data_IF_145273596686
#
_entry.id   IF_145273596686
#
_cell.length_a   1.000
_cell.length_b   1.000
_cell.length_c   1.000
_cell.angle_alpha   90.00
_cell.angle_beta   90.00
_cell.angle_gamma   90.00
#
_symmetry.space_group_name_H-M   'P 1'
#
loop_
_entity.id
_entity.type
_entity.pdbx_description
1 polymer ?
#
# COMPACT_ATOMS: atom_id res chain seq x y z
N UNK A 1 -5.30 8.34 11.16
CA UNK A 1 -6.30 7.95 10.89
C UNK A 1 -6.58 6.59 10.07
N UNK A 2 -7.18 5.39 10.44
CA UNK A 2 -7.14 4.14 10.24
C UNK A 2 -7.56 4.29 8.62
N UNK A 3 -6.40 3.29 8.26
CA UNK A 3 -6.94 2.83 6.79
C UNK A 3 -6.25 1.09 6.39
N UNK A 4 -7.01 0.67 5.74
CA UNK A 4 -6.35 -0.59 5.03
C UNK A 4 -6.27 -0.22 3.69
N UNK A 5 -5.08 -1.18 3.00
CA UNK A 5 -5.10 -0.78 1.27
C UNK A 5 -5.07 -2.60 1.48
N UNK A 6 -5.78 -2.87 0.58
CA UNK A 6 -5.90 -4.19 0.15
C UNK A 6 -5.10 -4.60 -1.64
N UNK A 7 -4.49 -5.50 -1.99
CA UNK A 7 -3.52 -5.47 -3.24
C UNK A 7 -3.53 -6.80 -3.12
N UNK A 8 -2.82 -6.87 -4.60
CA UNK A 8 -2.08 -8.24 -5.06
C UNK A 8 -0.70 -7.74 -5.43
N UNK A 9 0.41 -8.76 -4.44
CA UNK A 9 2.07 -8.61 -5.02
C UNK A 9 2.02 -10.37 -5.35
N UNK A 10 3.24 -10.42 -6.26
CA UNK A 10 4.72 -11.09 -6.66
C UNK A 10 5.22 -11.82 -5.17
N UNK A 11 4.85 -12.11 -4.51
CA UNK A 11 5.93 -13.19 -3.91
C UNK A 11 6.80 -13.86 -4.04
N UNK A 12 8.14 -14.32 -4.59
CA UNK A 12 8.59 -15.63 -4.73
C UNK A 12 7.91 -16.08 -5.92
N UNK A 13 7.50 -15.47 -7.26
CA UNK A 13 6.57 -15.86 -8.56
C UNK A 13 5.39 -16.04 -8.25
N UNK A 14 5.05 -16.21 -7.10
CA UNK A 14 3.47 -16.48 -6.49
C UNK A 14 2.23 -15.40 -6.44
N UNK A 15 1.18 -15.15 -7.13
CA UNK A 15 0.55 -14.05 -6.69
C UNK A 15 -0.37 -14.02 -5.31
N UNK A 16 -0.09 -13.38 -4.64
CA UNK A 16 -0.94 -13.17 -3.24
C UNK A 16 -1.80 -12.06 -2.77
N UNK A 17 -2.45 -12.33 -2.41
CA UNK A 17 -3.30 -11.28 -1.51
C UNK A 17 -2.47 -10.60 -0.33
N UNK A 18 -2.39 -9.06 -0.37
CA UNK A 18 -2.13 -8.57 0.73
C UNK A 18 -2.28 -7.39 1.55
N UNK A 19 -2.55 -7.52 2.80
CA UNK A 19 -3.29 -6.03 3.70
C UNK A 19 -1.88 -5.54 4.27
N UNK A 20 -1.87 -4.23 3.84
CA UNK A 20 -0.96 -3.21 4.64
C UNK A 20 -2.06 -2.24 5.63
N UNK A 21 -1.93 -2.21 6.88
CA UNK A 21 -3.23 -0.81 7.52
C UNK A 21 -2.61 -0.12 8.35
N UNK A 22 -2.68 0.70 8.73
CA UNK A 22 -2.16 1.74 10.17
C UNK A 22 -3.21 2.14 10.91
N UNK A 23 -3.47 3.10 11.96
CA UNK A 23 -3.87 3.75 12.46
C UNK A 23 -5.12 2.87 13.07
N UNK A 24 -4.71 1.39 13.34
CA UNK A 24 -5.34 0.64 14.14
C UNK A 24 -4.58 0.20 15.55
N UNK A 25 -5.67 -0.12 16.38
CA UNK A 25 -4.95 -0.93 17.85
C UNK A 25 -3.94 -1.83 17.28
N UNK A 26 -3.18 -2.14 17.69
CA UNK A 26 -2.11 -3.40 17.70
C UNK A 26 -3.10 -4.79 17.32
N UNK A 27 -2.95 -5.73 16.30
CA UNK A 27 -3.38 -6.80 16.82
C UNK A 27 -5.06 -6.77 16.12
N UNK A 28 -6.00 -5.59 16.22
CA UNK A 28 -7.20 -5.41 15.39
C UNK A 28 -7.39 -6.25 14.34
N UNK A 29 -7.03 -5.63 13.29
CA UNK A 29 -6.96 -6.71 12.14
C UNK A 29 -6.85 -7.63 11.57
N UNK A 30 -5.84 -8.34 12.31
CA UNK A 30 -5.70 -10.04 13.10
C UNK A 30 -6.79 -10.81 13.65
N UNK A 31 -7.31 -9.66 14.91
CA UNK A 31 -8.29 -10.15 15.52
C UNK A 31 -9.94 -10.48 14.47
N UNK A 32 -9.89 -10.30 13.66
CA UNK A 32 -10.97 -9.86 12.88
C UNK A 32 -10.35 -11.25 11.76
N UNK A 33 -9.53 -11.27 11.27
CA UNK A 33 -8.88 -12.42 10.39
C UNK A 33 -8.89 -13.96 11.06
N UNK A 34 -8.80 -14.04 12.45
CA UNK A 34 -8.91 -15.15 13.27
C UNK A 34 -10.11 -15.50 13.43
N UNK A 35 -11.28 -14.73 13.89
CA UNK A 35 -12.43 -14.39 14.16
C UNK A 35 -13.18 -15.00 12.85
N UNK A 36 -12.95 -14.79 11.64
CA UNK A 36 -13.07 -15.46 10.85
C UNK A 36 -12.74 -16.77 9.95
N UNK A 37 -11.22 -17.25 11.03
CA UNK A 37 -11.07 -18.59 10.43
C UNK A 37 -10.11 -18.89 9.37
N UNK A 38 -9.78 -17.23 8.94
CA UNK A 38 -8.12 -16.89 7.61
C UNK A 38 -6.75 -17.42 8.11
N UNK A 39 -6.57 -18.36 7.43
CA UNK A 39 -5.04 -18.53 7.29
C UNK A 39 -4.17 -17.36 6.68
N UNK A 40 -3.12 -16.66 7.36
CA UNK A 40 -2.17 -15.66 7.28
C UNK A 40 -1.23 -15.72 7.22
N UNK A 41 0.00 -14.82 6.89
CA UNK A 41 1.35 -15.01 7.57
C UNK A 41 1.42 -13.50 7.39
N UNK A 42 2.60 -13.11 8.72
CA UNK A 42 2.74 -11.43 8.64
C UNK A 42 4.11 -11.63 8.37
N UNK A 43 4.77 -10.31 7.87
CA UNK A 43 5.85 -10.06 7.12
C UNK A 43 6.00 -8.49 7.71
N UNK A 44 6.40 -8.11 8.55
CA UNK A 44 6.83 -6.60 8.97
C UNK A 44 5.33 -6.26 9.46
N UNK A 45 4.82 -5.35 8.74
CA UNK A 45 3.77 -4.55 8.18
C UNK A 45 2.53 -5.21 7.38
N UNK A 46 3.12 -5.90 6.86
CA UNK A 46 2.14 -6.58 5.89
C UNK A 46 1.41 -7.75 6.23
N UNK A 47 0.19 -8.08 6.07
CA UNK A 47 -0.10 -9.61 6.11
C UNK A 47 -0.34 -10.44 4.85
N UNK A 48 0.34 -10.89 4.21
CA UNK A 48 -0.41 -12.28 3.41
C UNK A 48 -1.30 -13.32 3.13
N UNK A 49 -2.21 -13.19 2.49
CA UNK A 49 -3.32 -14.00 2.60
C UNK A 49 -3.66 -14.74 1.32
N UNK A 50 -3.43 -15.96 1.31
CA UNK A 50 -3.93 -17.35 0.56
C UNK A 50 -4.83 -16.98 0.30
N UNK A 51 -5.16 -17.84 -1.15
CA UNK A 51 -6.79 -18.18 -1.58
C UNK A 51 -7.86 -16.98 -1.73
N UNK A 52 -7.61 -16.03 -1.19
CA UNK A 52 -8.86 -15.04 -0.71
C UNK A 52 -8.60 -14.04 -2.25
N UNK A 53 -9.82 -13.48 -2.17
CA UNK A 53 -10.15 -12.03 -3.13
C UNK A 53 -9.78 -10.75 -2.30
N UNK A 54 -10.01 -9.94 -3.00
CA UNK A 54 -9.97 -8.82 -3.06
C UNK A 54 -11.39 -8.31 -2.39
N UNK A 55 -12.11 -8.42 -2.99
CA UNK A 55 -13.96 -8.66 -2.46
C UNK A 55 -14.29 -9.41 -1.24
N UNK A 56 -13.85 -10.45 -1.65
CA UNK A 56 -14.34 -11.10 0.01
C UNK A 56 -13.38 -10.35 1.80
N UNK A 57 -11.90 -10.45 1.37
CA UNK A 57 -11.58 -9.49 2.36
C UNK A 57 -11.91 -7.88 2.71
N UNK A 58 -12.41 -7.33 1.59
CA UNK A 58 -13.02 -5.83 1.74
C UNK A 58 -14.37 -6.38 2.45
N UNK A 59 -15.58 -7.20 1.95
CA UNK A 59 -16.33 -7.89 2.63
C UNK A 59 -16.64 -7.94 4.36
N UNK A 60 -15.32 -8.85 4.88
CA UNK A 60 -15.49 -9.53 5.41
C UNK A 60 -14.62 -7.91 6.68
N UNK A 61 -14.07 -6.70 6.10
CA UNK A 61 -13.23 -5.78 7.12
C UNK A 61 -14.88 -5.27 7.23
N UNK A 62 -15.37 -4.60 6.32
CA UNK A 62 -16.64 -3.93 6.34
C UNK A 62 -17.67 -4.81 7.20
N UNK A 63 -17.60 -5.90 7.56
CA UNK A 63 -18.82 -6.71 8.50
C UNK A 63 -17.98 -6.59 9.23
N UNK A 64 -17.08 -6.16 10.16
CA UNK A 64 -16.72 -6.22 11.18
C UNK A 64 -16.13 -4.78 11.56
N UNK A 65 -16.87 -3.80 11.09
CA UNK A 65 -17.26 -2.42 11.05
C UNK A 65 -15.92 -1.75 11.25
N UNK A 66 -14.96 -1.94 9.89
CA UNK A 66 -14.14 -0.92 9.39
C UNK A 66 -14.90 -0.49 8.33
N UNK A 67 -14.70 0.63 8.28
CA UNK A 67 -15.19 2.38 7.34
C UNK A 67 -15.27 1.71 6.25
N UNK A 68 -16.29 1.67 4.64
CA UNK A 68 -15.78 1.55 4.00
C UNK A 68 -14.61 2.51 2.77
N UNK A 69 -14.57 3.72 3.79
CA UNK A 69 -13.88 4.86 2.86
C UNK A 69 -12.66 4.64 3.87
N UNK A 70 -12.45 3.69 4.82
CA UNK A 70 -11.16 3.28 5.14
C UNK A 70 -10.86 2.59 4.64
N UNK A 71 -11.07 1.60 3.82
CA UNK A 71 -10.46 0.70 2.51
C UNK A 71 -9.94 0.73 1.46
N UNK A 72 -9.17 1.41 1.27
CA UNK A 72 -8.37 1.06 -0.32
C UNK A 72 -8.25 -0.18 -0.92
N UNK A 73 -8.63 -0.27 -2.31
CA UNK A 73 -8.70 -1.78 -2.84
C UNK A 73 -8.09 -1.36 -4.48
N UNK A 74 -6.45 -2.17 -4.73
CA UNK A 74 -6.05 -1.52 -5.66
C UNK A 74 -6.70 -2.08 -6.89
N UNK A 75 -6.69 -1.53 -8.02
CA UNK A 75 -7.92 -1.38 -9.25
C UNK A 75 -9.65 -1.09 -9.06
N UNK A 76 -9.72 -0.82 -7.79
CA UNK A 76 -11.28 -0.28 -7.92
C UNK A 76 -10.93 1.54 -7.91
N UNK A 77 -11.95 2.01 -8.48
CA UNK A 77 -12.37 3.24 -8.67
C UNK A 77 -12.61 3.58 -7.07
N UNK A 78 -11.26 4.89 -7.12
CA UNK A 78 -11.12 5.14 -5.61
C UNK A 78 -12.25 6.37 -5.44
N UNK A 79 -13.60 6.28 -3.97
CA UNK A 79 -14.30 7.24 -4.43
C UNK A 79 -13.59 7.69 -3.17
N UNK A 80 -12.51 8.90 -2.92
CA UNK A 80 -12.20 9.18 -1.89
C UNK A 80 -12.03 10.95 -2.19
N UNK A 81 -13.24 11.15 -1.16
CA UNK A 81 -12.64 12.97 -0.92
C UNK A 81 -11.70 13.34 -0.73
N UNK A 82 -10.63 12.44 0.04
CA UNK A 82 -9.81 12.64 0.69
C UNK A 82 -8.39 12.68 -0.05
N UNK A 83 -8.30 12.14 -0.97
CA UNK A 83 -7.06 11.86 -1.93
C UNK A 83 -6.73 13.75 -2.68
N UNK A 84 -7.70 14.43 -3.17
CA UNK A 84 -7.85 15.54 -3.88
C UNK A 84 -7.35 16.87 -3.05
N UNK A 85 -7.26 16.63 -1.76
CA UNK A 85 -6.50 17.61 -0.87
C UNK A 85 -4.81 17.63 -0.65
N UNK A 86 -4.29 16.93 -1.11
CA UNK A 86 -3.09 16.39 -0.50
C UNK A 86 -2.06 16.64 -2.09
N UNK A 87 -2.33 16.49 -2.63
CA UNK A 87 -2.29 16.42 -4.01
C UNK A 87 -1.93 17.69 -4.72
N UNK A 88 -0.27 18.73 -4.23
CA UNK A 88 0.26 19.27 -4.84
C UNK A 88 1.27 19.08 -6.07
N UNK A 89 0.74 18.58 -6.94
CA UNK A 89 2.03 18.51 -7.65
C UNK A 89 2.26 19.17 -8.80
N UNK A 90 3.43 19.82 -8.52
CA UNK A 90 4.07 20.87 -9.81
C UNK A 90 4.18 19.63 -10.56
N UNK A 91 3.66 20.39 -11.92
CA UNK A 91 3.63 20.01 -13.26
C UNK A 91 5.21 19.86 -13.59
N UNK A 92 6.26 19.17 -14.37
CA UNK A 92 7.34 19.23 -15.02
C UNK A 92 9.01 18.45 -13.64
N UNK A 93 8.39 17.62 -13.20
CA UNK A 93 9.61 17.28 -11.95
C UNK A 93 9.50 15.83 -12.14
N UNK A 94 11.07 15.20 -12.53
CA UNK A 94 10.72 14.05 -12.56
C UNK A 94 11.90 13.62 -11.95
N UNK A 95 11.39 12.49 -11.28
CA UNK A 95 12.02 12.03 -9.61
C UNK A 95 13.19 10.99 -10.65
N UNK A 96 14.54 10.91 -9.60
CA UNK A 96 15.73 10.18 -10.32
C UNK A 96 16.27 9.36 -9.42
N UNK A 97 16.70 8.29 -9.47
CA UNK A 97 17.45 7.68 -8.14
C UNK A 97 18.68 8.06 -7.78
N UNK A 98 19.23 8.03 -6.77
CA UNK A 98 20.16 9.25 -6.05
C UNK A 98 21.30 7.98 -6.13
N UNK A 99 21.33 6.92 -6.27
CA UNK A 99 22.41 6.00 -6.45
C UNK A 99 22.71 5.52 -7.62
N UNK A 100 21.90 5.51 -8.82
CA UNK A 100 22.38 5.06 -10.42
C UNK A 100 22.23 6.08 -11.42
N UNK A 101 20.74 7.22 -11.20
CA UNK A 101 20.49 8.08 -12.12
C UNK A 101 19.52 7.65 -12.97
N UNK A 102 19.45 6.43 -12.59
CA UNK A 102 17.67 5.62 -13.21
C UNK A 102 16.86 6.70 -12.95
N UNK A 103 15.88 7.19 -14.32
CA UNK A 103 14.56 7.11 -13.79
C UNK A 103 13.44 6.17 -13.72
N UNK A 104 13.97 5.35 -13.67
CA UNK A 104 13.12 3.84 -13.70
C UNK A 104 12.54 3.62 -11.95
N UNK A 105 12.08 4.21 -11.65
CA UNK A 105 11.61 4.53 -10.13
C UNK A 105 10.52 4.61 -9.59
N UNK A 106 9.69 3.69 -8.31
CA UNK A 106 8.49 3.98 -8.11
C UNK A 106 8.38 4.22 -6.83
N UNK A 107 7.09 4.14 -6.10
CA UNK A 107 6.47 4.08 -4.52
C UNK A 107 7.11 2.34 -4.49
N UNK A 108 7.28 2.67 -3.09
CA UNK A 108 7.43 1.66 -2.13
C UNK A 108 6.16 0.85 -2.16
N UNK A 109 4.82 1.83 -1.44
CA UNK A 109 3.95 1.45 -1.66
C UNK A 109 3.15 2.44 -2.06
N UNK A 110 1.77 2.33 -2.38
CA UNK A 110 0.91 3.40 -2.47
C UNK A 110 0.52 4.49 -1.61
N UNK A 111 0.83 3.66 -0.12
CA UNK A 111 1.02 4.20 1.08
C UNK A 111 2.04 5.38 1.49
N UNK A 112 2.68 5.29 0.78
CA UNK A 112 4.27 6.55 0.72
C UNK A 112 4.45 7.44 0.03
N UNK A 113 4.78 8.34 1.16
CA UNK A 113 4.29 9.46 0.85
C UNK A 113 2.93 10.29 1.22
N UNK A 114 2.15 9.45 1.67
CA UNK A 114 1.15 9.92 2.79
C UNK A 114 1.02 9.03 3.81
N UNK A 115 1.37 8.33 4.07
CA UNK A 115 1.03 7.31 5.15
C UNK A 115 2.09 7.67 5.95
N UNK A 116 3.31 7.12 4.87
CA UNK A 116 4.69 6.46 5.33
C UNK A 116 5.42 7.76 4.49
N UNK A 117 6.87 8.03 5.35
CA UNK A 117 7.73 8.71 4.72
C UNK A 117 7.75 8.28 2.93
N UNK A 118 7.72 9.22 2.08
CA UNK A 118 7.58 9.06 0.76
C UNK A 118 9.05 8.27 0.54
N UNK A 119 8.59 6.97 0.31
CA UNK A 119 10.15 6.03 -0.42
C UNK A 119 9.88 5.37 -1.91
N UNK A 120 10.97 5.25 -2.36
CA UNK A 120 10.89 4.91 -3.67
C UNK A 120 12.03 3.41 -3.94
N UNK A 121 11.13 2.95 -4.45
CA UNK A 121 12.16 1.55 -5.41
C UNK A 121 13.04 2.06 -6.61
N UNK A 122 14.17 1.99 -7.14
CA UNK A 122 14.84 1.95 -8.51
C UNK A 122 14.48 0.42 -8.91
N UNK A 123 14.28 0.53 -9.87
CA UNK A 123 13.77 -1.12 -10.55
C UNK A 123 15.03 -1.34 -11.22
N UNK A 124 16.28 -0.57 -11.23
CA UNK A 124 17.57 -1.17 -12.20
C UNK A 124 18.71 -1.60 -11.28
N UNK A 125 18.29 -0.98 -9.94
CA UNK A 125 20.04 -1.00 -8.97
C UNK A 125 19.22 -1.31 -7.81
N UNK A 126 17.81 -1.46 -7.45
CA UNK A 126 17.56 -2.10 -6.23
C UNK A 126 17.38 -0.93 -4.82
N UNK A 127 17.83 0.17 -5.25
CA UNK A 127 17.85 1.40 -4.22
C UNK A 127 16.46 1.74 -3.76
N UNK A 128 16.76 1.23 -2.08
CA UNK A 128 15.05 1.61 -1.18
C UNK A 128 15.51 2.46 -0.22
N UNK A 129 14.44 3.94 -0.34
CA UNK A 129 14.90 4.91 0.47
C UNK A 129 13.95 6.24 0.49
N UNK A 130 13.95 7.15 0.79
CA UNK A 130 13.01 8.56 1.11
C UNK A 130 14.24 9.11 0.23
N UNK A 131 15.13 9.26 0.20
CA UNK A 131 16.12 10.51 -0.77
C UNK A 131 15.86 10.07 -2.22
N UNK A 132 15.34 10.95 -3.05
CA UNK A 132 15.66 11.30 -4.90
C UNK A 132 16.08 12.29 -4.76
N UNK A 133 16.42 12.44 -5.89
CA UNK A 133 16.48 13.58 -6.91
C UNK A 133 15.56 13.68 -7.50
N UNK A 134 15.36 15.29 -7.79
CA UNK A 134 14.54 15.95 -8.51
C UNK A 134 14.97 16.57 -9.53
N UNK A 135 14.81 16.34 -11.22
CA UNK A 135 15.56 17.46 -12.13
C UNK A 135 14.48 18.14 -12.72
N UNK A 136 14.36 18.85 -12.97
CA UNK A 136 13.12 20.27 -13.98
C UNK A 136 14.07 19.98 -15.16
N UNK A 137 12.42 19.87 -16.12
CA UNK A 137 12.69 19.94 -17.64
C UNK A 137 13.12 21.17 -18.08
#
# INVERSE_FOLDING_TARGET
MPLVYIDYEKIRGKKVLTIEYSGFEKGFIESILNKEKISYRKEGGVIIIENMTKKQIKKILTKHGIDANDILVSGEILNFRFLLESISFKRGVKRVCPRCGSTNVRKVSFLSGWFTPLQFICEDCGYVGVAFLEVEE
#
